data_IF_678034729013
#
_entry.id   IF_678034729013
#
_cell.length_a   1.000
_cell.length_b   1.000
_cell.length_c   1.000
_cell.angle_alpha   90.00
_cell.angle_beta   90.00
_cell.angle_gamma   90.00
#
_symmetry.space_group_name_H-M   'P 1'
#
loop_
_entity.id
_entity.type
_entity.pdbx_description
1 polymer ?
#
# COMPACT_ATOMS: atom_id res chain seq x y z
N UNK A 1 20.25 5.32 0.99
CA UNK A 1 20.38 3.66 0.50
C UNK A 1 20.84 4.18 -1.67
N UNK A 2 21.40 3.48 -1.92
CA UNK A 2 21.88 3.99 -3.65
C UNK A 2 21.16 2.87 -4.28
N UNK A 3 20.40 3.18 -5.00
CA UNK A 3 19.95 2.41 -6.27
C UNK A 3 20.31 2.50 -7.53
N UNK A 4 20.31 1.56 -8.38
CA UNK A 4 20.79 1.66 -9.72
C UNK A 4 19.33 1.74 -10.68
N UNK A 5 19.14 2.52 -11.08
CA UNK A 5 17.55 2.73 -11.87
C UNK A 5 18.14 1.69 -13.38
N UNK A 6 17.32 0.59 -13.84
CA UNK A 6 17.73 0.00 -15.00
C UNK A 6 16.07 -0.19 -15.71
N UNK A 7 15.69 1.39 -16.66
CA UNK A 7 13.92 1.04 -16.86
C UNK A 7 13.25 1.49 -15.38
N UNK A 8 12.13 0.65 -15.24
CA UNK A 8 11.48 0.61 -14.29
C UNK A 8 11.39 -0.01 -13.06
N UNK A 9 13.02 -0.20 -13.22
CA UNK A 9 13.17 -1.26 -11.87
C UNK A 9 14.25 -0.85 -11.17
N UNK A 10 14.11 -0.91 -9.99
CA UNK A 10 15.13 -0.55 -8.94
C UNK A 10 16.17 -1.43 -8.06
N UNK A 11 17.37 -1.62 -8.03
CA UNK A 11 18.29 -3.11 -7.69
C UNK A 11 18.23 -2.12 -6.40
N UNK A 12 18.23 -2.61 -5.12
CA UNK A 12 18.48 -2.21 -3.86
C UNK A 12 20.19 -2.99 -4.11
N UNK A 13 21.04 -1.88 -3.41
CA UNK A 13 22.39 -2.06 -2.64
C UNK A 13 22.13 -3.51 -1.97
N UNK A 14 23.23 -4.14 -2.68
CA UNK A 14 23.42 -5.34 -1.91
C UNK A 14 23.93 -5.46 -0.23
N UNK A 15 24.34 -4.58 0.22
CA UNK A 15 25.67 -4.37 1.73
C UNK A 15 24.16 -3.70 2.29
N UNK A 16 22.68 -3.52 2.38
CA UNK A 16 21.82 -3.51 3.01
C UNK A 16 20.86 -4.23 2.64
N UNK A 17 20.22 -5.03 1.55
CA UNK A 17 19.54 -5.84 1.43
C UNK A 17 19.72 -6.20 -0.04
N UNK A 18 18.81 -7.74 -0.25
CA UNK A 18 18.61 -7.99 -1.61
C UNK A 18 17.64 -7.75 -2.59
N UNK A 19 17.07 -7.67 -3.22
CA UNK A 19 15.89 -7.35 -3.62
C UNK A 19 15.64 -6.42 -5.00
N UNK A 20 14.45 -6.19 -5.41
CA UNK A 20 14.03 -5.48 -6.60
C UNK A 20 12.28 -4.78 -6.39
N UNK A 21 12.61 -3.40 -6.58
CA UNK A 21 11.10 -2.82 -6.79
C UNK A 21 11.08 -2.43 -7.97
N UNK A 22 9.68 -3.09 -8.78
CA UNK A 22 9.21 -2.71 -10.06
C UNK A 22 8.21 -1.70 -10.40
N UNK A 23 8.34 -0.90 -11.03
CA UNK A 23 7.07 0.28 -10.94
C UNK A 23 6.89 0.01 -12.86
N UNK A 24 6.02 -0.43 -13.10
CA UNK A 24 4.63 -0.22 -14.00
C UNK A 24 3.72 1.04 -14.15
N UNK A 25 4.01 2.09 -15.08
CA UNK A 25 2.95 2.77 -15.53
C UNK A 25 1.98 1.82 -16.59
N UNK A 26 0.56 1.86 -15.98
CA UNK A 26 -0.08 1.12 -16.73
C UNK A 26 -1.28 1.80 -17.27
N UNK A 27 -1.14 3.04 -16.98
CA UNK A 27 -1.88 4.35 -17.64
C UNK A 27 -1.39 5.76 -16.78
N UNK A 28 -1.23 7.01 -17.20
CA UNK A 28 -1.28 8.01 -16.95
C UNK A 28 -1.54 8.63 -15.44
N UNK A 29 -0.07 8.57 -14.86
CA UNK A 29 -0.70 8.39 -13.08
C UNK A 29 -1.19 7.35 -12.31
N UNK A 30 -1.41 6.30 -13.28
CA UNK A 30 -1.38 4.87 -12.51
C UNK A 30 -0.36 4.01 -12.40
N UNK A 31 0.27 3.58 -11.42
CA UNK A 31 1.35 2.85 -11.06
C UNK A 31 1.18 1.44 -10.33
N UNK A 32 1.39 0.69 -11.06
CA UNK A 32 1.31 -0.96 -10.03
C UNK A 32 2.82 -0.93 -9.71
N UNK A 33 3.13 -1.21 -8.48
CA UNK A 33 4.43 -1.64 -8.09
C UNK A 33 4.48 -2.42 -7.33
N UNK A 34 5.63 -3.43 -7.72
CA UNK A 34 6.24 -4.69 -6.83
C UNK A 34 7.09 -4.72 -6.43
N UNK A 35 7.53 -5.16 -4.84
CA UNK A 35 8.37 -5.12 -3.74
C UNK A 35 8.72 -5.98 -3.74
N UNK A 36 9.96 -6.29 -3.90
CA UNK A 36 10.50 -7.99 -3.33
C UNK A 36 11.95 -7.52 -2.36
N UNK A 37 12.24 -7.30 -1.03
CA UNK A 37 13.40 -6.90 -0.25
C UNK A 37 13.77 -8.08 1.11
N UNK A 38 15.06 -8.54 0.77
CA UNK A 38 15.49 -9.17 1.88
C UNK A 38 16.53 -8.13 2.10
N UNK A 39 16.11 -8.08 3.59
CA UNK A 39 16.90 -7.10 4.44
C UNK A 39 17.63 -8.00 5.26
N UNK A 40 19.21 -7.43 5.45
CA UNK A 40 20.57 -8.08 6.03
C UNK A 40 20.32 -8.48 7.49
N UNK A 41 19.83 -6.70 7.94
CA UNK A 41 19.65 -6.72 9.58
C UNK A 41 18.63 -5.59 9.64
N UNK A 42 17.70 -5.45 10.82
CA UNK A 42 17.09 -4.49 11.50
C UNK A 42 17.18 -3.22 10.30
N UNK A 43 16.57 -2.96 9.51
CA UNK A 43 16.38 -1.61 9.04
C UNK A 43 15.20 -0.27 9.20
N UNK A 44 15.59 0.32 8.98
CA UNK A 44 14.81 1.39 9.45
C UNK A 44 15.15 2.06 8.24
N UNK A 45 14.05 2.43 6.89
CA UNK A 45 14.01 3.25 5.96
C UNK A 45 13.14 4.44 6.07
N UNK A 46 13.92 5.26 5.95
CA UNK A 46 13.56 7.08 6.02
C UNK A 46 13.00 7.67 4.84
N UNK A 47 12.18 7.80 4.61
CA UNK A 47 11.86 9.08 3.59
C UNK A 47 11.11 10.62 3.36
N UNK A 48 11.87 11.81 3.05
CA UNK A 48 11.78 12.83 3.38
C UNK A 48 11.48 13.13 2.44
N UNK A 49 9.64 14.32 2.09
CA UNK A 49 9.23 14.57 0.76
C UNK A 49 9.23 15.74 0.81
N UNK A 50 9.12 17.34 0.54
CA UNK A 50 9.04 18.16 0.30
C UNK A 50 7.09 18.38 0.23
N UNK A 51 6.58 17.93 1.35
CA UNK A 51 4.57 17.82 0.87
C UNK A 51 4.41 16.93 -0.31
N UNK A 52 4.24 15.27 0.13
CA UNK A 52 4.17 14.45 -1.07
C UNK A 52 2.18 13.87 -0.65
N UNK A 53 1.40 14.08 -1.62
CA UNK A 53 0.31 13.68 -2.11
C UNK A 53 0.14 12.38 -2.33
N UNK A 54 -0.17 11.86 -1.92
CA UNK A 54 -0.57 10.13 -2.08
C UNK A 54 -2.13 9.67 -2.16
N UNK A 55 -2.06 8.43 -2.84
CA UNK A 55 -3.00 7.63 -2.96
C UNK A 55 -2.85 6.22 -2.69
N UNK A 56 -2.68 5.54 -2.50
CA UNK A 56 -1.27 4.51 -2.45
C UNK A 56 -2.50 3.30 -1.76
N UNK A 57 -2.50 2.38 -2.41
CA UNK A 57 -3.21 0.98 -1.51
C UNK A 57 -2.25 -0.12 -1.76
N UNK A 58 -2.27 -0.72 -1.10
CA UNK A 58 -0.79 -1.86 -0.66
C UNK A 58 -1.49 -2.96 -0.64
N UNK A 59 -1.24 -3.76 -0.77
CA UNK A 59 -1.44 -6.32 -0.33
C UNK A 59 0.19 -6.44 0.25
N UNK A 60 0.31 -6.86 1.47
CA UNK A 60 1.28 -7.66 1.75
C UNK A 60 0.98 -8.86 1.34
N UNK A 61 2.13 -9.82 0.44
CA UNK A 61 2.12 -10.89 0.38
C UNK A 61 2.81 -11.79 1.18
N UNK A 62 3.61 -11.35 1.81
CA UNK A 62 5.21 -11.48 2.80
C UNK A 62 5.63 -10.76 3.61
N UNK A 63 5.85 -11.10 4.42
CA UNK A 63 6.63 -10.59 5.95
C UNK A 63 5.85 -9.22 6.64
N UNK A 64 6.14 -8.54 7.31
CA UNK A 64 5.71 -7.85 7.74
C UNK A 64 6.17 -6.27 7.49
N UNK A 65 5.77 -5.12 7.46
CA UNK A 65 5.99 -3.82 7.66
C UNK A 65 5.62 -2.89 8.78
N UNK A 66 6.01 -2.36 9.41
CA UNK A 66 5.91 -0.95 10.06
C UNK A 66 6.11 -0.14 9.80
N UNK A 67 5.55 1.24 9.76
CA UNK A 67 5.62 2.55 9.24
C UNK A 67 5.01 3.41 10.19
N UNK A 68 5.20 4.50 10.52
CA UNK A 68 4.80 5.83 10.73
C UNK A 68 4.95 6.86 10.09
N UNK A 69 3.74 8.24 10.18
CA UNK A 69 3.96 9.39 9.23
C UNK A 69 4.38 10.43 10.47
N UNK A 70 5.36 11.08 10.15
CA UNK A 70 5.87 12.58 11.10
C UNK A 70 4.24 13.39 11.27
N UNK A 71 3.44 13.37 10.32
CA UNK A 71 1.85 14.17 10.70
C UNK A 71 1.17 13.00 11.19
N UNK A 72 1.20 12.15 11.55
CA UNK A 72 0.33 10.91 12.13
C UNK A 72 0.96 10.95 13.86
N UNK A 73 1.63 11.64 13.94
CA UNK A 73 2.37 11.68 15.38
C UNK A 73 2.84 10.20 15.85
N UNK A 74 2.04 10.02 16.83
CA UNK A 74 2.60 8.91 17.67
C UNK A 74 2.10 7.30 17.16
N UNK A 75 1.26 7.15 15.68
CA UNK A 75 0.27 6.32 15.54
C UNK A 75 1.59 5.45 14.70
N UNK A 76 1.90 4.36 14.86
CA UNK A 76 2.58 3.24 13.96
C UNK A 76 1.57 2.33 13.39
N UNK A 77 1.70 2.31 12.11
CA UNK A 77 0.93 0.82 10.94
C UNK A 77 1.71 -0.25 10.73
N UNK A 78 1.09 -1.61 10.95
CA UNK A 78 1.27 -2.39 10.68
C UNK A 78 0.60 -3.09 9.47
N UNK A 79 1.81 -3.45 8.36
CA UNK A 79 0.96 -4.35 7.38
C UNK A 79 1.47 -5.45 7.52
N UNK A 80 0.80 -6.76 7.33
CA UNK A 80 0.86 -7.93 7.57
C UNK A 80 0.31 -8.67 6.25
N UNK A 81 0.61 -10.18 6.41
CA UNK A 81 -0.17 -10.72 4.85
C UNK A 81 -1.46 -11.10 5.40
N UNK A 82 -1.88 -11.10 4.07
CA UNK A 82 -3.31 -10.86 3.96
C UNK A 82 -4.00 -10.08 4.44
N UNK A 83 -3.52 -8.80 4.86
CA UNK A 83 -3.93 -7.24 4.38
C UNK A 83 -3.53 -6.33 3.64
N UNK A 84 -4.80 -5.53 3.01
CA UNK A 84 -4.32 -4.52 2.54
C UNK A 84 -4.48 -2.63 3.21
N UNK A 85 -3.59 -1.93 3.10
CA UNK A 85 -4.02 -0.82 3.42
C UNK A 85 -4.01 0.47 2.23
N UNK A 86 -5.08 1.36 2.62
CA UNK A 86 -4.94 2.91 1.89
C UNK A 86 -4.59 3.67 2.74
N UNK A 87 -3.36 4.28 1.34
CA UNK A 87 -2.74 5.74 2.24
C UNK A 87 -3.33 6.74 1.50
N UNK A 88 -3.88 7.75 1.84
CA UNK A 88 -4.47 8.90 1.01
C UNK A 88 -3.86 9.94 2.51
N UNK A 89 -3.71 10.86 1.40
CA UNK A 89 -3.43 12.39 1.95
C UNK A 89 -2.48 13.27 1.80
N UNK A 90 -1.78 14.03 2.74
CA UNK A 90 -0.57 14.10 2.71
C UNK A 90 0.62 14.18 3.39
N UNK A 91 1.35 13.98 3.22
CA UNK A 91 2.75 12.95 4.66
C UNK A 91 4.21 14.22 3.90
N UNK A 92 4.97 14.69 4.87
CA UNK A 92 6.50 15.37 4.68
C UNK A 92 7.78 13.95 4.94
N UNK A 93 7.22 13.23 5.85
CA UNK A 93 8.27 12.28 6.44
C UNK A 93 7.63 10.74 6.57
N UNK A 94 7.76 9.32 6.21
CA UNK A 94 7.41 8.54 5.97
C UNK A 94 8.74 7.55 7.31
N UNK A 95 8.41 6.81 8.13
CA UNK A 95 9.34 5.85 8.66
C UNK A 95 9.05 4.35 8.65
N UNK A 96 9.79 3.44 7.95
CA UNK A 96 9.23 2.47 7.50
C UNK A 96 10.28 1.35 8.63
N UNK A 97 9.86 0.47 9.19
CA UNK A 97 10.60 -0.89 10.01
C UNK A 97 10.79 -2.23 9.19
N UNK A 98 12.01 -2.57 9.06
CA UNK A 98 11.67 -3.73 8.49
C UNK A 98 12.71 -5.16 8.72
N UNK A 99 11.97 -6.03 9.83
CA UNK A 99 12.93 -7.10 9.93
C UNK A 99 14.17 -8.02 8.77
N UNK A 100 14.99 -8.39 9.44
CA UNK A 100 16.01 -9.06 8.45
C UNK A 100 15.76 -10.59 8.31
N UNK A 101 14.69 -10.88 9.45
CA UNK A 101 14.22 -12.47 9.36
C UNK A 101 13.20 -12.87 8.43
N UNK A 102 12.64 -12.11 7.85
CA UNK A 102 11.83 -12.44 6.61
C UNK A 102 11.95 -11.49 5.81
N UNK A 103 11.71 -11.73 4.27
CA UNK A 103 11.61 -10.98 3.21
C UNK A 103 10.24 -10.63 2.86
N UNK A 104 9.67 -9.35 2.49
CA UNK A 104 9.35 -8.20 2.95
C UNK A 104 8.68 -8.00 1.20
N UNK A 105 7.66 -8.78 0.81
CA UNK A 105 7.13 -8.51 -0.73
C UNK A 105 5.24 -8.06 -0.80
N UNK A 106 5.42 -7.11 -1.14
CA UNK A 106 4.24 -6.32 -1.71
C UNK A 106 3.72 -5.85 -3.45
N UNK A 107 2.75 -5.94 -3.52
CA UNK A 107 1.86 -5.05 -4.70
C UNK A 107 1.46 -3.99 -3.77
N UNK A 108 1.76 -2.66 -4.59
CA UNK A 108 0.98 -1.90 -4.73
C UNK A 108 0.82 -0.62 -5.22
N UNK A 109 -0.27 -0.09 -5.22
CA UNK A 109 -1.39 0.51 -6.27
C UNK A 109 -1.26 1.95 -6.04
N UNK A 110 -0.59 2.73 -7.10
CA UNK A 110 -0.30 4.39 -6.51
C UNK A 110 -0.75 5.43 -7.72
N UNK A 111 -1.53 5.80 -7.62
CA UNK A 111 -2.39 6.98 -7.95
C UNK A 111 -1.47 8.50 -8.07
N UNK A 112 -1.72 9.01 -8.75
CA UNK A 112 -1.06 10.30 -8.87
C UNK A 112 -2.45 11.52 -8.52
N UNK A 113 -1.97 12.66 -8.14
CA UNK A 113 -2.95 13.30 -7.79
C UNK A 113 -3.73 13.81 -8.69
N UNK A 114 -3.71 13.88 -10.15
CA UNK A 114 -4.49 14.14 -11.21
C UNK A 114 -5.60 13.34 -11.08
N UNK A 115 -5.20 11.71 -10.87
CA UNK A 115 -6.20 10.53 -11.17
C UNK A 115 -6.60 10.46 -10.12
N UNK A 116 -6.89 10.66 -9.27
CA UNK A 116 -7.30 10.30 -8.20
C UNK A 116 -8.31 11.49 -7.49
N UNK A 117 -7.84 12.43 -7.80
CA UNK A 117 -8.95 14.04 -7.24
C UNK A 117 -10.36 13.90 -7.78
N UNK A 118 -10.30 13.10 -8.71
CA UNK A 118 -12.17 12.95 -9.32
C UNK A 118 -12.68 12.20 -8.10
N UNK A 119 -12.09 11.38 -7.61
CA UNK A 119 -12.85 10.30 -6.36
C UNK A 119 -12.55 11.28 -5.27
N UNK A 120 -11.92 12.17 -5.16
CA UNK A 120 -11.88 12.39 -3.58
C UNK A 120 -13.18 13.03 -2.71
N UNK A 121 -14.18 13.81 -3.46
CA UNK A 121 -15.86 13.84 -2.77
C UNK A 121 -16.34 12.10 -2.33
N UNK A 122 -16.54 11.41 -3.23
CA UNK A 122 -16.68 9.90 -2.45
C UNK A 122 -15.52 9.55 -1.55
N UNK A 123 -14.72 9.58 -1.19
CA UNK A 123 -13.49 8.73 -0.73
C UNK A 123 -13.84 9.93 0.86
N UNK A 124 -14.17 11.34 0.45
CA UNK A 124 -14.58 12.36 1.76
C UNK A 124 -15.63 11.28 2.21
N UNK A 125 -16.73 11.51 1.01
CA UNK A 125 -18.17 10.92 2.13
C UNK A 125 -18.49 9.90 2.79
N UNK A 126 -17.08 8.76 2.23
CA UNK A 126 -16.94 7.51 2.96
C UNK A 126 -15.86 7.76 4.12
N UNK A 127 -15.25 8.78 4.38
CA UNK A 127 -14.74 8.89 5.23
C UNK A 127 -13.53 8.25 5.27
N UNK A 128 -13.18 7.91 4.30
CA UNK A 128 -11.55 7.42 3.93
C UNK A 128 -10.35 8.34 3.83
N UNK A 129 -10.75 9.79 3.56
CA UNK A 129 -9.43 10.82 3.86
C UNK A 129 -10.06 11.93 4.68
N UNK A 130 -9.09 12.57 5.06
CA UNK A 130 -9.15 14.02 6.37
C UNK A 130 -9.72 14.66 5.59
N UNK A 131 -10.89 15.96 5.82
CA UNK A 131 -10.89 17.04 5.40
C UNK A 131 -9.73 18.08 5.52
N UNK A 132 -8.81 17.82 6.87
CA UNK A 132 -7.75 18.53 6.53
C UNK A 132 -6.25 18.48 5.59
N UNK A 133 -6.66 17.15 4.84
CA UNK A 133 -5.46 16.59 3.66
C UNK A 133 -4.58 15.62 4.31
N UNK A 134 -4.38 15.66 5.44
CA UNK A 134 -3.09 14.97 6.20
C UNK A 134 -3.27 13.48 5.82
N UNK A 135 -2.16 12.81 5.69
CA UNK A 135 -2.04 11.38 5.73
C UNK A 135 -3.32 11.00 6.78
N UNK A 136 -3.49 10.07 5.62
CA UNK A 136 -4.54 8.85 6.38
C UNK A 136 -4.46 7.36 6.00
N UNK A 137 -4.49 6.80 6.68
CA UNK A 137 -4.00 4.94 6.89
C UNK A 137 -5.18 4.19 7.38
N UNK A 138 -5.89 3.16 6.49
CA UNK A 138 -6.83 2.43 6.90
C UNK A 138 -5.87 1.03 6.20
N UNK A 139 -5.61 0.13 7.52
CA UNK A 139 -5.62 -1.39 7.46
C UNK A 139 -6.60 -2.48 7.73
N UNK A 140 -6.80 -3.10 6.54
CA UNK A 140 -8.06 -4.05 6.90
C UNK A 140 -7.24 -5.68 6.20
N UNK A 141 -8.07 -6.56 6.68
CA UNK A 141 -7.96 -7.70 5.88
C UNK A 141 -9.34 -8.12 4.83
N UNK A 142 -8.43 -8.64 3.38
CA UNK A 142 -8.64 -8.85 2.57
C UNK A 142 -9.76 -9.95 2.05
N UNK A 143 -11.14 -9.54 1.80
CA UNK A 143 -12.15 -9.98 1.18
C UNK A 143 -11.76 -11.21 0.29
N UNK A 144 -12.58 -12.22 0.21
CA UNK A 144 -12.04 -13.42 -0.72
C UNK A 144 -12.58 -12.50 -2.28
N UNK A 145 -13.34 -11.66 -2.53
CA UNK A 145 -13.28 -10.67 -3.97
C UNK A 145 -12.23 -9.58 -4.11
N UNK A 146 -11.54 -9.42 -3.25
CA UNK A 146 -10.26 -8.13 -3.21
C UNK A 146 -9.09 -9.55 -3.20
N UNK A 147 -9.19 -10.98 -2.76
CA UNK A 147 -7.88 -11.88 -3.28
C UNK A 147 -8.05 -12.73 -4.42
N UNK A 148 -9.28 -12.20 -5.12
CA UNK A 148 -9.34 -13.25 -6.34
C UNK A 148 -8.87 -12.25 -7.38
N UNK A 149 -9.51 -11.32 -7.52
CA UNK A 149 -8.96 -10.24 -8.20
C UNK A 149 -7.50 -9.78 -8.25
N UNK A 150 -7.07 -10.15 -6.99
CA UNK A 150 -5.46 -9.48 -6.81
C UNK A 150 -4.56 -10.87 -7.47
N UNK A 151 -5.37 -12.37 -7.35
CA UNK A 151 -4.39 -13.36 -7.76
C UNK A 151 -4.63 -13.33 -9.23
N UNK A 152 -5.66 -12.87 -9.91
CA UNK A 152 -5.61 -12.29 -11.21
C UNK A 152 -4.43 -11.59 -12.19
N UNK A 153 -4.07 -9.75 -11.10
CA UNK A 153 -2.85 -9.56 -11.26
C UNK A 153 -1.56 -10.20 -11.68
N UNK A 154 -1.76 -10.88 -10.54
CA UNK A 154 -0.39 -11.72 -10.07
C UNK A 154 -0.06 -12.79 -11.56
N UNK A 155 -1.16 -13.51 -11.73
CA UNK A 155 -1.27 -14.27 -12.60
C UNK A 155 -1.49 -14.10 -14.07
N UNK A 156 -0.83 -13.01 -14.34
CA UNK A 156 -1.25 -11.75 -16.23
C UNK A 156 -0.21 -12.34 -16.32
N UNK A 157 -0.06 -13.40 -17.62
CA UNK A 157 0.82 -13.57 -18.55
C UNK A 157 1.94 -12.67 -18.96
N UNK A 158 3.20 -12.48 -18.82
CA UNK A 158 3.92 -10.99 -19.51
C UNK A 158 3.93 -10.93 -21.55
N UNK A 159 3.54 -11.61 -21.67
CA UNK A 159 2.77 -12.15 -23.27
C UNK A 159 1.75 -11.91 -23.65
N UNK A 160 1.10 -11.61 -22.56
CA UNK A 160 -0.72 -11.53 -22.89
C UNK A 160 -0.72 -10.00 -23.58
N UNK A 161 -1.88 -9.87 -24.96
CA UNK A 161 -2.01 -9.07 -25.86
C UNK A 161 -2.86 -8.54 -25.12
N UNK A 162 -2.41 -6.78 -25.09
CA UNK A 162 -3.08 -5.63 -24.41
C UNK A 162 -3.00 -5.82 -22.86
N UNK A 163 -2.15 -6.48 -22.14
CA UNK A 163 -1.70 -6.89 -20.84
C UNK A 163 -1.79 -5.32 -20.24
N UNK A 164 -1.53 -4.59 -19.97
CA UNK A 164 -1.66 -2.91 -19.82
C UNK A 164 -2.90 -2.86 -19.53
N UNK A 165 -3.84 -2.70 -20.63
CA UNK A 165 -5.37 -2.76 -20.55
C UNK A 165 -6.05 -3.72 -19.34
N UNK A 166 -5.77 -4.80 -19.48
CA UNK A 166 -6.19 -5.95 -18.52
C UNK A 166 -5.63 -5.27 -17.19
N UNK A 167 -4.36 -4.82 -16.90
CA UNK A 167 -3.98 -4.90 -15.61
C UNK A 167 -4.46 -3.23 -15.15
N UNK A 168 -4.66 -2.47 -15.76
CA UNK A 168 -5.33 -1.12 -15.57
C UNK A 168 -7.42 -1.43 -15.12
N UNK A 169 -7.65 -2.46 -15.88
CA UNK A 169 -9.08 -2.76 -15.35
C UNK A 169 -9.03 -3.62 -14.25
N UNK A 170 -8.02 -4.31 -13.50
CA UNK A 170 -8.01 -5.17 -12.72
C UNK A 170 -7.70 -4.12 -11.49
N UNK A 171 -6.52 -3.48 -11.59
CA UNK A 171 -6.48 -2.47 -10.94
C UNK A 171 -7.75 -1.64 -10.44
N UNK A 172 -8.52 -0.97 -11.32
CA UNK A 172 -9.63 -0.63 -10.40
C UNK A 172 -10.71 -1.29 -10.20
N UNK A 173 -10.65 -2.41 -10.49
CA UNK A 173 -11.74 -3.14 -9.90
C UNK A 173 -11.30 -3.66 -8.71
N UNK A 174 -10.08 -3.96 -8.52
CA UNK A 174 -9.47 -3.54 -6.79
C UNK A 174 -9.48 -2.66 -6.16
N UNK A 175 -9.45 -1.23 -6.41
CA UNK A 175 -10.12 -0.27 -5.74
C UNK A 175 -11.37 -0.02 -5.65
N UNK A 176 -12.13 -0.67 -6.18
CA UNK A 176 -13.78 -0.07 -6.00
C UNK A 176 -14.12 -1.40 -5.40
N UNK A 177 -13.87 -2.73 -5.01
CA UNK A 177 -13.97 -3.63 -3.86
C UNK A 177 -13.79 -3.40 -2.88
N UNK A 178 -12.33 -2.96 -2.92
CA UNK A 178 -11.74 -1.99 -1.78
C UNK A 178 -12.64 -1.49 -0.93
N UNK A 179 -12.70 0.41 -1.84
CA UNK A 179 -13.50 1.04 -1.33
C UNK A 179 -15.41 0.22 -0.19
N UNK A 180 -15.72 -0.42 -1.11
CA UNK A 180 -16.93 -0.90 -1.23
C UNK A 180 -16.95 -1.76 0.40
N UNK A 181 -15.50 -2.74 0.45
CA UNK A 181 -15.51 -3.29 1.89
C UNK A 181 -15.27 -2.69 2.70
N UNK A 182 -15.22 -1.28 2.75
CA UNK A 182 -14.16 -0.37 4.29
C UNK A 182 -15.71 0.03 4.35
N UNK A 183 -16.86 0.64 3.45
CA UNK A 183 -18.07 1.04 3.75
C UNK A 183 -18.92 0.24 4.40
N UNK A 184 -18.53 -1.18 4.16
CA UNK A 184 -19.52 -2.10 4.67
C UNK A 184 -18.55 -2.76 6.23
N UNK A 185 -17.38 -2.35 6.21
CA UNK A 185 -16.77 -2.62 7.72
C UNK A 185 -17.13 -1.51 8.49
N UNK A 186 -17.36 0.14 7.90
CA UNK A 186 -17.73 1.09 8.54
C UNK A 186 -18.93 1.20 9.08
N UNK A 187 -19.56 0.48 8.73
CA UNK A 187 -21.34 0.31 9.12
C UNK A 187 -21.45 -1.05 10.04
N UNK A 188 -20.54 -1.96 9.75
CA UNK A 188 -20.88 -3.09 10.68
C UNK A 188 -19.69 -2.73 12.04
N UNK A 189 -19.06 -1.72 12.34
CA UNK A 189 -18.14 -1.27 13.38
C UNK A 189 -19.23 -0.87 14.68
N UNK A 190 -19.82 -1.62 15.29
CA UNK A 190 -20.16 -1.26 16.05
C UNK A 190 -19.51 -1.32 17.25
N UNK A 191 -18.37 -0.50 17.83
CA UNK A 191 -17.43 0.12 18.51
C UNK A 191 -16.31 -0.63 19.16
N UNK A 192 -16.04 -1.45 18.31
CA UNK A 192 -14.35 -2.46 19.01
C UNK A 192 -13.86 -1.04 17.70
N UNK A 193 -12.47 -0.04 19.16
CA UNK A 193 -11.32 0.67 18.22
C UNK A 193 -10.27 -0.51 17.64
N UNK A 194 -9.59 0.19 16.88
CA UNK A 194 -8.25 -0.93 16.14
C UNK A 194 -7.75 -0.40 17.40
N UNK A 195 -7.36 0.52 18.33
CA UNK A 195 -6.56 0.15 19.72
C UNK A 195 -7.40 -0.94 20.25
N UNK A 196 -8.55 -1.18 20.63
CA UNK A 196 -9.12 -2.30 21.30
C UNK A 196 -8.55 -4.31 20.57
N UNK A 197 -8.94 -4.25 19.41
CA UNK A 197 -8.11 -4.92 18.29
C UNK A 197 -7.03 -5.24 18.43
N UNK A 198 -5.89 -4.37 17.95
CA UNK A 198 -4.64 -4.17 18.79
C UNK A 198 -4.15 -5.00 20.05
N UNK A 199 -5.28 -4.72 21.31
CA UNK A 199 -4.99 -4.90 22.15
C UNK A 199 -5.46 -6.75 22.39
N UNK A 200 -5.64 -7.09 21.84
CA UNK A 200 -6.77 -8.52 21.90
C UNK A 200 -5.55 -9.28 21.24
N UNK A 201 -5.01 -9.03 19.80
CA UNK A 201 -4.03 -9.70 19.56
C UNK A 201 -2.74 -9.68 20.55
N UNK A 202 -2.62 -8.54 20.91
CA UNK A 202 -0.97 -8.66 22.13
C UNK A 202 -1.94 -10.01 23.54
N UNK A 203 -2.93 -10.12 23.60
CA UNK A 203 -3.61 -11.40 24.77
C UNK A 203 -3.63 -12.60 24.45
N UNK A 204 -2.86 -12.75 23.23
CA UNK A 204 -2.66 -14.13 22.62
C UNK A 204 -1.07 -14.87 22.84
#
# INVERSE_FOLDING_TARGET
IGHKQTGNCFDLTKQVADGLVNMQELSKGLFLVQSEMAFKKETELREEYPERKVFQLSFCMNGICEWNYRESGSECYQLSPTQCSLQCGTFSQCVSHFSAENPYRTLSISLEQERFSPLMEDLEAMHLVRQDNKICTHVFSTSPGIRFVFQHLLDCPPERKLRTLYLEGKVLELVSLYCDDVVVTQKNDTGISSHDYRCFLKAR
#
